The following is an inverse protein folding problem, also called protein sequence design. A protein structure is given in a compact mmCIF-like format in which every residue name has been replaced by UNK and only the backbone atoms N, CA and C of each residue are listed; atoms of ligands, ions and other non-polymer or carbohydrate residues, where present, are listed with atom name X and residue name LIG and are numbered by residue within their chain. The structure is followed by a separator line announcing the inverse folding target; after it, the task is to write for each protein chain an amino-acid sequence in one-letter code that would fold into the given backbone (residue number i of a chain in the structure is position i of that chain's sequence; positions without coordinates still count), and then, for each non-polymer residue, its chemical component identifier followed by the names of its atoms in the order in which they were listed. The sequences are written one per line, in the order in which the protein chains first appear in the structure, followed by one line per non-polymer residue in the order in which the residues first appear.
data_IF_431162658182
#
_entry.id   IF_431162658182
#
_cell.length_a   1.000
_cell.length_b   1.000
_cell.length_c   1.000
_cell.angle_alpha   90.00
_cell.angle_beta   90.00
_cell.angle_gamma   90.00
#
_symmetry.space_group_name_H-M   'P 1'
#
loop_
_entity.id
_entity.type
_entity.pdbx_description
1 polymer ?
#
# COMPACT_ATOMS: atom_id res chain seq x y z
N UNK A 1 3.85 50.39 -20.98
CA UNK A 1 2.85 49.35 -21.26
C UNK A 1 3.12 48.61 -22.47
N UNK A 2 3.42 47.69 -22.82
CA UNK A 2 3.39 46.46 -22.51
C UNK A 2 4.66 45.58 -23.05
N UNK A 3 6.02 45.07 -22.67
CA UNK A 3 6.87 44.51 -23.43
C UNK A 3 7.54 43.79 -22.09
N UNK A 4 6.55 42.77 -22.03
CA UNK A 4 6.97 41.65 -20.71
C UNK A 4 5.69 39.95 -21.51
N UNK A 5 5.55 39.64 -22.55
CA UNK A 5 4.73 38.49 -22.77
C UNK A 5 5.63 37.74 -23.00
N UNK A 6 6.68 37.40 -23.89
CA UNK A 6 7.62 36.59 -24.49
C UNK A 6 8.46 35.81 -23.93
N UNK A 7 8.77 36.06 -22.72
CA UNK A 7 9.97 35.06 -22.12
C UNK A 7 9.76 34.34 -20.77
N UNK A 8 8.39 34.84 -20.56
CA UNK A 8 7.56 33.50 -19.60
C UNK A 8 6.96 32.16 -20.37
N UNK A 9 6.46 32.01 -21.14
CA UNK A 9 6.59 31.23 -21.74
C UNK A 9 7.59 30.57 -22.20
N UNK A 10 8.64 30.48 -22.31
CA UNK A 10 9.55 29.58 -22.92
C UNK A 10 10.63 29.04 -21.39
N UNK A 11 10.03 29.95 -20.77
CA UNK A 11 11.06 29.64 -19.31
C UNK A 11 9.93 28.68 -18.48
N UNK A 12 8.76 28.80 -18.47
CA UNK A 12 7.49 27.62 -18.47
C UNK A 12 7.51 26.25 -19.04
N UNK A 13 7.96 26.29 -20.23
CA UNK A 13 8.58 25.30 -21.16
C UNK A 13 9.66 24.34 -20.93
N UNK A 14 10.57 25.13 -20.34
CA UNK A 14 12.07 24.42 -19.74
C UNK A 14 12.09 23.83 -18.64
N UNK A 15 10.58 24.21 -17.56
CA UNK A 15 10.87 23.79 -16.72
C UNK A 15 10.20 22.22 -16.23
N UNK A 16 9.14 22.61 -17.73
CA UNK A 16 8.42 21.28 -17.83
C UNK A 16 9.11 19.82 -18.70
N UNK A 17 10.36 20.48 -19.10
CA UNK A 17 11.34 19.36 -19.49
C UNK A 17 11.45 18.43 -18.55
N UNK A 18 12.41 18.84 -17.58
CA UNK A 18 12.82 17.69 -16.23
C UNK A 18 11.19 17.04 -15.76
N UNK A 19 10.23 17.89 -15.77
CA UNK A 19 9.08 17.67 -14.84
C UNK A 19 8.64 15.85 -16.08
N UNK A 20 8.72 16.57 -17.07
CA UNK A 20 8.04 14.94 -18.29
C UNK A 20 9.32 14.28 -17.87
N UNK A 21 11.18 14.47 -18.07
CA UNK A 21 11.89 12.93 -17.90
C UNK A 21 11.42 12.55 -16.89
N UNK A 22 10.98 13.22 -15.40
CA UNK A 22 10.79 12.11 -14.11
C UNK A 22 9.47 11.51 -14.21
N UNK A 23 8.19 11.82 -14.98
CA UNK A 23 6.89 11.63 -15.48
C UNK A 23 7.11 10.33 -16.23
N UNK A 24 8.34 10.44 -17.13
CA UNK A 24 8.08 9.51 -18.29
C UNK A 24 8.78 7.88 -18.48
N UNK A 25 9.78 7.81 -16.78
CA UNK A 25 10.71 6.26 -16.82
C UNK A 25 10.14 5.74 -15.67
N UNK A 26 8.92 6.09 -14.61
CA UNK A 26 9.29 5.70 -13.34
C UNK A 26 8.06 4.67 -13.12
N UNK A 27 7.98 3.65 -12.75
CA UNK A 27 6.51 2.22 -12.00
C UNK A 27 6.39 3.02 -10.96
N UNK A 28 6.89 4.06 -10.26
CA UNK A 28 6.32 3.87 -8.75
C UNK A 28 7.17 3.07 -7.97
N UNK A 29 6.76 2.82 -6.69
CA UNK A 29 7.71 2.07 -5.58
C UNK A 29 6.43 1.17 -4.99
N UNK A 30 6.06 0.04 -5.80
CA UNK A 30 4.85 -0.96 -5.07
C UNK A 30 5.30 -1.75 -4.17
N UNK A 31 4.73 -2.07 -2.87
CA UNK A 31 5.21 -2.92 -2.11
C UNK A 31 4.85 -4.35 -2.86
N UNK A 32 6.09 -5.37 -3.09
CA UNK A 32 5.90 -6.48 -3.24
C UNK A 32 5.33 -7.46 -2.56
N UNK A 33 5.18 -8.58 -3.00
CA UNK A 33 4.44 -9.92 -1.82
C UNK A 33 5.76 -10.23 -1.11
N UNK A 34 5.24 -11.46 -0.38
CA UNK A 34 6.42 -12.45 0.58
C UNK A 34 7.54 -12.41 -0.52
N UNK A 35 8.83 -12.32 -0.15
CA UNK A 35 10.23 -13.13 -0.87
C UNK A 35 10.31 -14.42 -0.37
N UNK A 36 9.98 -15.19 -1.13
CA UNK A 36 9.76 -16.99 -0.52
C UNK A 36 11.29 -17.52 -0.30
N UNK A 37 12.24 -16.34 -1.30
CA UNK A 37 13.12 -17.20 -0.97
C UNK A 37 14.58 -16.92 0.72
N UNK A 38 13.40 -15.84 0.74
CA UNK A 38 13.91 -15.87 2.13
C UNK A 38 13.15 -16.03 3.12
N UNK A 39 12.66 -16.99 3.26
CA UNK A 39 11.48 -17.84 4.16
C UNK A 39 13.02 -19.30 4.78
N UNK A 40 11.99 -19.67 5.91
CA UNK A 40 12.64 -20.92 6.96
C UNK A 40 11.89 -21.02 7.61
N UNK A 41 12.06 -22.45 8.28
CA UNK A 41 10.80 -23.37 8.98
C UNK A 41 11.06 -21.91 10.47
N UNK A 42 9.57 -22.34 10.66
CA UNK A 42 9.03 -21.29 11.99
C UNK A 42 9.68 -22.02 13.33
N UNK A 43 10.37 -21.00 13.93
CA UNK A 43 10.90 -21.36 15.36
C UNK A 43 10.33 -20.96 16.59
N UNK A 44 8.75 -20.40 16.45
CA UNK A 44 7.98 -19.99 17.28
C UNK A 44 6.04 -20.62 17.22
N UNK A 45 5.58 -20.88 18.00
CA UNK A 45 4.45 -21.38 17.76
C UNK A 45 3.04 -20.27 17.42
N UNK A 46 2.32 -20.15 16.88
CA UNK A 46 1.17 -19.74 16.33
C UNK A 46 0.59 -18.62 17.04
N UNK A 47 0.38 -19.12 18.71
CA UNK A 47 -0.63 -18.04 19.36
C UNK A 47 0.07 -16.93 20.10
N UNK A 48 -0.38 -16.16 20.15
CA UNK A 48 -0.49 -14.65 20.91
C UNK A 48 -0.65 -13.76 20.09
N UNK A 49 -0.18 -12.48 20.59
CA UNK A 49 -0.15 -11.07 20.21
C UNK A 49 1.28 -10.79 19.09
N UNK A 50 0.83 -10.61 17.91
CA UNK A 50 1.77 -10.33 17.32
C UNK A 50 2.04 -9.08 16.43
N UNK A 51 2.94 -8.33 16.78
CA UNK A 51 3.03 -6.44 16.36
C UNK A 51 3.96 -6.81 15.41
N UNK A 52 3.59 -5.33 14.86
CA UNK A 52 3.81 -4.94 13.00
C UNK A 52 5.58 -4.35 13.70
N UNK A 53 6.60 -4.63 13.00
CA UNK A 53 7.55 -4.41 13.03
C UNK A 53 8.28 -3.39 11.83
N UNK A 54 8.95 -2.60 11.74
CA UNK A 54 9.60 -1.87 10.59
C UNK A 54 10.89 -2.17 10.40
N UNK A 55 11.44 -3.26 10.78
CA UNK A 55 13.11 -3.79 10.46
C UNK A 55 12.99 -3.92 9.37
N UNK A 56 14.41 -3.17 9.13
CA UNK A 56 15.08 -3.45 7.90
C UNK A 56 15.26 -4.95 7.15
N UNK A 57 14.85 -5.86 6.57
CA UNK A 57 15.30 -6.98 6.11
C UNK A 57 14.56 -7.65 5.21
N UNK A 58 14.95 -8.76 4.17
CA UNK A 58 13.64 -9.43 3.33
C UNK A 58 12.71 -9.43 3.76
N UNK A 59 11.43 -8.89 3.31
CA UNK A 59 9.98 -8.90 3.85
C UNK A 59 9.92 -7.98 4.67
N UNK A 60 10.52 -6.78 4.60
CA UNK A 60 10.49 -5.79 5.37
C UNK A 60 9.09 -5.12 5.07
N UNK A 61 8.34 -4.67 6.35
CA UNK A 61 6.84 -4.41 6.55
C UNK A 61 6.98 -3.16 5.39
N UNK A 62 5.89 -3.15 4.42
CA UNK A 62 5.45 -1.89 3.51
C UNK A 62 3.88 -1.80 3.38
N UNK A 63 3.35 -0.69 3.28
CA UNK A 63 2.23 -0.32 2.46
C UNK A 63 1.35 0.31 1.54
N UNK A 64 1.16 0.20 0.41
CA UNK A 64 1.11 1.25 -0.72
C UNK A 64 0.01 0.81 -1.47
N UNK A 65 -0.14 1.65 -2.64
CA UNK A 65 -0.86 1.63 -3.45
C UNK A 65 -0.35 1.57 -5.47
N UNK A 66 -1.48 0.73 -6.00
CA UNK A 66 -1.31 0.38 -7.20
C UNK A 66 -2.40 0.98 -8.09
N UNK A 67 -2.69 1.69 -9.24
CA UNK A 67 -3.43 1.92 -10.27
C UNK A 67 -2.39 2.47 -11.27
N UNK A 68 -3.17 1.77 -12.20
CA UNK A 68 -2.84 2.46 -13.94
C UNK A 68 -3.35 3.56 -14.29
N UNK A 69 -2.55 3.95 -15.04
CA UNK A 69 -2.46 5.30 -15.78
C UNK A 69 -2.99 4.69 -17.10
N UNK A 70 -4.08 5.22 -18.09
CA UNK A 70 -4.54 5.34 -19.17
C UNK A 70 -4.49 6.43 -19.71
N UNK A 71 -3.61 6.15 -20.67
CA UNK A 71 -3.07 7.06 -21.88
C UNK A 71 -3.69 6.63 -23.21
N UNK A 72 -3.31 7.39 -24.06
CA UNK A 72 -3.42 7.35 -25.52
C UNK A 72 -2.50 6.08 -26.18
N UNK A 73 -3.44 5.20 -26.50
CA UNK A 73 -2.69 4.28 -27.26
C UNK A 73 -1.60 3.08 -26.01
N UNK A 74 -1.51 3.81 -24.62
CA UNK A 74 -0.28 2.84 -23.85
C UNK A 74 -1.08 2.68 -22.29
N UNK A 75 -1.06 1.77 -21.32
CA UNK A 75 -1.40 1.50 -20.30
C UNK A 75 0.21 1.83 -19.54
N UNK A 76 0.04 2.58 -18.26
CA UNK A 76 1.48 2.62 -17.74
C UNK A 76 0.48 2.49 -15.92
N UNK A 77 1.51 2.01 -15.40
CA UNK A 77 1.38 2.23 -13.50
C UNK A 77 1.90 2.88 -13.01
N UNK A 78 1.29 3.37 -11.78
CA UNK A 78 2.05 4.40 -10.89
C UNK A 78 1.55 3.77 -9.42
N UNK A 79 3.14 3.82 -8.70
CA UNK A 79 2.65 2.96 -7.12
C UNK A 79 3.56 4.03 -6.40
N UNK A 80 2.83 3.62 -5.06
CA UNK A 80 3.63 4.76 -3.79
C UNK A 80 3.47 4.10 -2.84
N UNK A 81 4.05 3.50 -1.61
CA UNK A 81 4.20 3.09 -0.65
C UNK A 81 5.29 3.58 0.73
N UNK A 82 4.62 3.39 1.93
CA UNK A 82 5.57 3.98 3.02
C UNK A 82 5.58 2.45 3.84
N UNK A 83 6.70 2.77 4.74
CA UNK A 83 6.84 1.76 5.58
C UNK A 83 6.56 2.06 7.17
N UNK A 84 5.72 3.35 7.23
CA UNK A 84 4.73 4.00 8.15
C UNK A 84 3.28 2.80 8.77
N UNK A 85 4.08 1.64 9.09
CA UNK A 85 2.83 0.56 9.29
C UNK A 85 3.16 0.11 11.06
N UNK A 86 2.05 0.32 11.73
CA UNK A 86 2.09 -0.17 12.96
C UNK A 86 0.62 -0.76 12.90
N UNK A 87 0.63 -2.15 13.82
CA UNK A 87 -0.76 -2.77 14.61
C UNK A 87 0.14 -3.91 15.20
N UNK A 88 -1.23 -4.46 15.27
CA UNK A 88 -1.30 -5.70 16.33
C UNK A 88 -2.50 -7.01 15.80
N UNK A 89 -2.39 -8.33 16.02
CA UNK A 89 -3.05 -9.24 16.08
C UNK A 89 -3.10 -10.23 17.08
N UNK A 90 -3.85 -10.65 17.54
CA UNK A 90 -4.27 -11.50 18.52
C UNK A 90 -4.41 -13.11 17.62
N UNK A 91 -3.99 -13.64 18.16
CA UNK A 91 -4.16 -15.56 17.58
C UNK A 91 -4.46 -16.26 19.17
N UNK A 92 -5.54 -17.31 19.18
CA UNK A 92 -5.65 -17.65 20.47
C UNK A 92 -6.39 -18.97 19.61
N UNK A 93 -5.67 -20.40 20.08
CA UNK A 93 -5.80 -22.00 19.80
C UNK A 93 -6.15 -21.97 18.33
N UNK A 94 -5.14 -21.39 17.29
CA UNK A 94 -5.00 -20.97 15.96
C UNK A 94 -5.81 -20.38 14.92
N UNK A 95 -6.46 -19.64 16.12
CA UNK A 95 -7.72 -18.70 15.32
C UNK A 95 -7.31 -17.35 15.55
N UNK A 96 -7.60 -16.43 14.49
CA UNK A 96 -7.19 -14.73 14.47
C UNK A 96 -8.65 -14.46 15.45
N UNK A 97 -8.17 -14.08 16.34
CA UNK A 97 -9.56 -13.48 17.06
C UNK A 97 -9.55 -11.96 16.83
N UNK A 98 -8.82 -10.97 16.71
CA UNK A 98 -8.88 -9.78 16.90
C UNK A 98 -7.59 -9.14 16.10
N UNK A 99 -7.36 -7.85 15.08
CA UNK A 99 -6.72 -7.46 14.15
C UNK A 99 -6.99 -5.85 14.47
N UNK A 100 -5.64 -4.88 14.12
CA UNK A 100 -5.77 -3.66 13.82
C UNK A 100 -4.40 -3.53 13.14
N UNK A 101 -4.54 -2.63 11.96
CA UNK A 101 -3.20 -2.44 11.15
C UNK A 101 -3.53 -0.94 10.78
N UNK A 102 -3.28 -0.13 10.93
CA UNK A 102 -2.86 1.39 10.57
C UNK A 102 -1.45 1.85 10.36
N UNK A 103 -1.76 2.65 8.96
CA UNK A 103 -0.65 3.03 8.04
C UNK A 103 -0.88 4.62 8.19
N UNK A 104 0.34 5.08 8.28
CA UNK A 104 0.54 5.97 8.00
C UNK A 104 0.49 6.56 6.37
N UNK A 105 -0.42 7.82 6.02
CA UNK A 105 -0.29 7.97 5.16
C UNK A 105 0.57 9.22 4.64
N UNK A 106 1.39 9.88 5.80
CA UNK A 106 1.72 10.82 6.04
C UNK A 106 3.13 10.79 5.11
N UNK A 107 3.78 9.92 5.15
CA UNK A 107 5.01 9.03 4.98
C UNK A 107 5.28 8.48 3.46
N UNK A 108 3.80 8.48 2.66
CA UNK A 108 3.54 7.52 1.15
C UNK A 108 5.08 8.69 0.02
N UNK A 109 5.61 7.48 -0.15
CA UNK A 109 7.01 7.82 -1.40
C UNK A 109 6.34 6.93 -2.31
N UNK A 110 6.83 7.72 -3.42
CA UNK A 110 7.28 7.37 -4.57
C UNK A 110 8.43 7.76 -5.49
N UNK A 111 8.95 7.27 -6.79
CA UNK A 111 10.12 7.79 -7.48
C UNK A 111 10.43 8.93 -7.57
N UNK A 112 8.89 9.83 -7.12
CA UNK A 112 9.29 11.33 -7.61
C UNK A 112 8.29 12.39 -6.57
N UNK A 113 9.49 13.09 -6.04
CA UNK A 113 9.25 13.92 -4.80
C UNK A 113 7.71 14.96 -4.71
N UNK A 114 7.79 15.42 -6.04
CA UNK A 114 6.86 16.34 -6.46
C UNK A 114 5.26 15.13 -6.94
N UNK A 115 5.37 14.35 -7.17
CA UNK A 115 4.14 13.34 -7.73
C UNK A 115 3.78 12.85 -5.76
N UNK A 116 4.57 12.67 -4.72
CA UNK A 116 4.76 12.23 -3.81
C UNK A 116 3.43 13.71 -2.89
N UNK A 117 4.18 14.19 -3.25
CA UNK A 117 3.74 16.12 -2.39
C UNK A 117 1.84 16.27 -3.54
N UNK A 118 1.87 15.86 -4.40
CA UNK A 118 0.97 15.89 -5.12
C UNK A 118 -0.36 15.05 -4.76
N UNK A 119 0.38 13.56 -4.75
CA UNK A 119 -0.55 12.66 -3.76
C UNK A 119 -1.02 12.72 -2.65
N UNK A 120 -0.20 13.24 -1.56
CA UNK A 120 -0.55 13.32 0.20
C UNK A 120 -1.52 14.64 0.49
N UNK A 121 -1.50 15.60 -0.41
CA UNK A 121 -2.12 17.15 -0.48
C UNK A 121 -3.44 16.99 -1.17
N UNK A 122 -3.55 16.88 -2.51
CA UNK A 122 -4.29 16.74 -3.35
C UNK A 122 -5.66 15.90 -3.45
N UNK A 123 -4.64 14.41 -3.20
CA UNK A 123 -5.99 13.02 -3.38
C UNK A 123 -5.95 12.76 -2.13
N UNK A 124 -4.90 12.26 -0.87
CA UNK A 124 -5.44 11.51 -0.31
C UNK A 124 -5.69 12.79 1.19
N UNK A 125 -4.99 13.76 1.02
CA UNK A 125 -5.63 14.45 1.59
C UNK A 125 -5.32 14.25 3.59
N UNK A 126 -3.97 14.49 3.15
CA UNK A 126 -2.80 13.72 4.16
C UNK A 126 -3.14 14.50 5.91
N UNK A 127 -3.10 15.73 5.26
CA UNK A 127 -3.31 16.96 6.59
C UNK A 127 -4.70 16.33 7.18
N UNK A 128 -6.07 16.01 6.69
CA UNK A 128 -6.92 15.85 7.21
C UNK A 128 -7.28 13.82 7.66
N UNK A 129 -7.22 13.11 6.84
CA UNK A 129 -6.98 11.87 6.97
C UNK A 129 -5.17 11.44 6.74
N UNK A 130 -4.66 11.74 7.79
CA UNK A 130 -3.10 11.25 8.35
C UNK A 130 -3.18 9.74 8.44
N UNK A 131 -4.03 8.66 8.29
CA UNK A 131 -4.14 7.53 8.74
C UNK A 131 -5.00 6.34 7.57
N UNK A 132 -4.25 5.39 7.40
CA UNK A 132 -5.64 4.32 6.29
C UNK A 132 -5.46 3.32 7.40
N UNK A 133 -6.87 2.77 7.79
CA UNK A 133 -7.10 1.41 8.72
C UNK A 133 -7.54 0.28 8.17
N UNK A 134 -7.08 -1.27 9.07
CA UNK A 134 -8.20 -2.08 8.83
C UNK A 134 -8.32 -2.91 9.56
N UNK A 135 -9.23 -3.39 9.96
CA UNK A 135 -9.75 -3.99 11.76
C UNK A 135 -10.19 -5.04 11.08
N UNK A 136 -10.35 -6.34 11.49
CA UNK A 136 -10.63 -7.94 11.64
C UNK A 136 -11.63 -7.40 12.06
N UNK A 137 -12.98 -8.07 11.48
CA UNK A 137 -14.02 -8.37 12.02
C UNK A 137 -14.66 -9.25 12.34
N UNK A 138 -14.25 -10.47 11.59
CA UNK A 138 -14.36 -11.56 11.89
C UNK A 138 -13.56 -12.79 12.11
N UNK A 139 -13.80 -14.25 13.01
CA UNK A 139 -12.38 -14.51 13.52
C UNK A 139 -12.01 -15.60 12.15
N UNK A 140 -10.93 -15.44 11.82
CA UNK A 140 -10.17 -16.79 10.95
C UNK A 140 -9.41 -18.06 11.32
N UNK A 141 -9.42 -19.44 11.09
CA UNK A 141 -9.04 -20.32 11.48
C UNK A 141 -7.23 -20.45 10.40
N UNK A 142 -6.49 -20.00 11.16
CA UNK A 142 -4.75 -20.25 11.16
C UNK A 142 -4.45 -21.37 11.33
N UNK A 143 -5.46 -22.48 11.55
CA UNK A 143 -4.68 -23.56 11.98
C UNK A 143 -4.03 -24.85 10.66
N UNK A 144 -4.31 -23.88 9.31
CA UNK A 144 -3.96 -24.65 7.99
C UNK A 144 -2.47 -23.77 7.61
N UNK A 145 -2.22 -22.86 8.32
CA UNK A 145 -1.06 -22.05 7.96
C UNK A 145 0.49 -22.84 8.45
N UNK A 146 0.98 -23.14 7.15
CA UNK A 146 2.52 -24.23 7.60
C UNK A 146 3.26 -23.44 8.63
N UNK A 147 4.29 -24.35 9.35
CA UNK A 147 5.52 -23.81 9.52
C UNK A 147 6.46 -24.56 9.51
N UNK A 148 6.52 -24.65 8.00
CA UNK A 148 7.86 -25.56 7.02
C UNK A 148 8.39 -24.34 6.56
N UNK A 149 8.45 -23.02 6.93
CA UNK A 149 8.18 -22.07 5.55
C UNK A 149 7.61 -21.94 4.41
N UNK A 150 6.82 -22.69 4.03
CA UNK A 150 6.16 -22.40 3.17
C UNK A 150 4.49 -21.24 3.22
N UNK A 151 4.42 -20.74 2.28
CA UNK A 151 2.81 -19.84 2.31
C UNK A 151 1.79 -20.81 2.14
N UNK A 152 0.73 -20.22 3.73
CA UNK A 152 -0.67 -20.22 3.52
C UNK A 152 -1.42 -19.46 3.37
N UNK A 153 -2.70 -19.28 2.02
CA UNK A 153 -3.68 -18.79 2.27
C UNK A 153 -4.86 -18.52 3.01
N UNK A 154 -5.45 -17.37 3.13
CA UNK A 154 -6.02 -17.20 4.44
C UNK A 154 -7.11 -16.32 3.89
N UNK A 155 -8.36 -16.49 3.62
CA UNK A 155 -9.30 -15.19 3.38
C UNK A 155 -9.46 -14.05 5.15
N UNK A 156 -9.60 -13.24 4.76
CA UNK A 156 -9.97 -12.71 6.21
C UNK A 156 -10.80 -11.47 5.77
N UNK A 157 -12.39 -11.43 6.82
CA UNK A 157 -13.13 -10.24 6.16
C UNK A 157 -13.05 -9.02 8.00
N UNK A 158 -13.29 -7.89 7.19
CA UNK A 158 -13.05 -6.64 8.02
C UNK A 158 -13.42 -5.33 7.60
N UNK A 159 -12.76 -4.38 8.26
CA UNK A 159 -13.44 -2.76 7.66
C UNK A 159 -11.94 -2.52 7.37
N UNK A 160 -12.40 -1.79 6.21
CA UNK A 160 -10.61 -1.28 5.64
C UNK A 160 -11.09 0.85 5.21
N UNK A 161 -10.60 1.31 6.18
CA UNK A 161 -10.85 2.63 5.84
C UNK A 161 -9.84 3.10 5.25
N UNK A 162 -10.02 4.19 4.23
CA UNK A 162 -9.20 4.82 3.43
C UNK A 162 -10.07 5.96 3.00
N UNK A 163 -8.91 7.37 2.82
CA UNK A 163 -9.54 8.60 3.32
C UNK A 163 -10.70 8.81 3.89
N UNK A 164 -10.85 8.52 5.39
CA UNK A 164 -11.85 8.77 6.22
C UNK A 164 -13.52 7.74 5.89
N UNK A 165 -13.47 6.99 4.86
CA UNK A 165 -14.06 6.41 3.86
C UNK A 165 -14.25 4.54 4.72
N UNK A 166 -14.80 4.48 4.66
CA UNK A 166 -14.85 3.15 5.61
C UNK A 166 -15.93 2.20 4.96
N UNK A 167 -15.09 0.81 4.37
CA UNK A 167 -15.77 -0.12 3.43
C UNK A 167 -15.48 -1.74 3.79
N UNK A 168 -16.04 -3.08 4.50
CA UNK A 168 -16.16 -3.75 4.29
C UNK A 168 -15.16 -4.78 3.53
N UNK A 169 -14.21 -5.61 3.56
CA UNK A 169 -13.59 -6.12 2.38
C UNK A 169 -13.26 -7.70 2.88
N UNK A 170 -13.64 -8.67 2.32
CA UNK A 170 -13.12 -9.82 2.16
C UNK A 170 -11.89 -10.34 1.22
N UNK A 171 -10.99 -10.51 1.76
CA UNK A 171 -9.77 -10.60 0.95
C UNK A 171 -9.19 -11.64 1.00
N UNK A 172 -8.18 -12.70 0.17
CA UNK A 172 -7.54 -13.94 0.39
C UNK A 172 -6.08 -13.16 0.70
N UNK A 173 -5.12 -13.27 1.86
CA UNK A 173 -3.87 -12.94 1.99
C UNK A 173 -3.34 -14.18 1.97
N UNK A 174 -2.04 -13.65 1.56
CA UNK A 174 -0.84 -15.13 1.75
C UNK A 174 -0.21 -14.86 3.20
N UNK A 175 0.30 -15.92 3.64
CA UNK A 175 0.97 -15.55 5.34
C UNK A 175 1.78 -17.10 5.44
N UNK A 176 2.73 -16.35 5.44
CA UNK A 176 4.14 -17.35 5.60
C UNK A 176 4.18 -17.28 7.28
N UNK A 177 5.47 -18.20 8.21
CA UNK A 177 5.55 -18.25 9.30
C UNK A 177 6.76 -18.82 8.74
N UNK A 178 7.76 -18.04 9.26
CA UNK A 178 9.29 -18.08 9.09
C UNK A 178 10.40 -17.90 10.67
N UNK A 179 10.73 -18.43 10.80
CA UNK A 179 11.70 -18.14 12.12
C UNK A 179 11.06 -17.55 13.29
N UNK A 180 11.22 -16.32 13.55
CA UNK A 180 10.73 -15.83 14.69
C UNK A 180 9.34 -14.53 13.80
N UNK A 181 9.31 -14.92 12.71
CA UNK A 181 7.85 -13.99 11.53
C UNK A 181 7.10 -14.36 11.66
N UNK A 182 5.91 -13.80 11.61
CA UNK A 182 4.39 -13.92 10.83
C UNK A 182 4.81 -12.81 10.00
N UNK A 183 4.68 -13.43 8.44
CA UNK A 183 4.73 -12.72 7.64
C UNK A 183 3.47 -12.59 6.91
N UNK A 184 2.72 -11.48 6.44
CA UNK A 184 1.17 -11.60 5.86
C UNK A 184 1.69 -10.42 4.56
N UNK A 185 1.25 -10.79 3.38
CA UNK A 185 0.93 -10.47 2.32
C UNK A 185 -0.77 -10.40 1.15
N UNK A 186 -0.80 -9.07 0.80
CA UNK A 186 -1.65 -9.08 -0.33
C UNK A 186 -1.87 -7.91 -1.27
N UNK A 187 -2.55 -8.28 -2.57
CA UNK A 187 -3.10 -6.97 -2.93
C UNK A 187 -4.33 -7.23 -3.21
N UNK A 188 -4.86 -5.83 -2.30
CA UNK A 188 -6.44 -5.58 -2.41
C UNK A 188 -6.84 -4.78 -3.39
N UNK A 189 -7.69 -5.70 -4.46
CA UNK A 189 -8.33 -4.69 -5.28
C UNK A 189 -9.52 -4.12 -4.63
N UNK A 190 -9.53 -2.86 -5.34
CA UNK A 190 -10.36 -1.94 -4.76
C UNK A 190 -11.23 -0.83 -6.25
N UNK A 191 -12.34 -0.01 -5.37
CA UNK A 191 -12.58 1.03 -6.10
C UNK A 191 -12.29 1.52 -5.64
N UNK A 192 -11.29 2.99 -5.86
CA UNK A 192 -10.89 4.40 -5.76
C UNK A 192 -12.22 5.41 -4.74
N UNK A 193 -13.07 5.46 -6.25
CA UNK A 193 -13.97 6.16 -5.69
C UNK A 193 -15.20 5.64 -4.88
N UNK A 194 -14.77 4.63 -3.93
CA UNK A 194 -16.09 4.18 -3.11
C UNK A 194 -15.41 4.28 -1.76
N UNK A 195 -14.28 5.24 -1.81
CA UNK A 195 -13.36 5.72 -0.51
C UNK A 195 -13.51 6.82 -0.56
N UNK A 196 -13.87 7.98 -1.50
CA UNK A 196 -14.00 9.42 -1.67
C UNK A 196 -12.87 9.75 -2.85
N UNK A 197 -11.86 9.09 -2.71
CA UNK A 197 -10.42 9.36 -3.27
C UNK A 197 -10.47 9.62 -4.93
N UNK A 198 -10.65 10.81 -5.07
CA UNK A 198 -10.64 11.44 -6.68
C UNK A 198 -8.98 12.22 -7.00
N UNK A 199 -9.21 11.91 -8.27
CA UNK A 199 -7.97 12.06 -8.79
C UNK A 199 -7.88 13.57 -10.07
N UNK A 200 -6.95 14.37 -9.82
CA UNK A 200 -7.59 15.52 -11.10
C UNK A 200 -7.88 14.93 -12.48
N UNK A 201 -8.37 15.68 -13.32
CA UNK A 201 -8.65 15.71 -14.50
C UNK A 201 -7.20 16.16 -15.41
N UNK A 202 -6.72 15.15 -15.93
CA UNK A 202 -5.55 15.58 -16.90
C UNK A 202 -5.91 15.59 -18.44
N UNK A 203 -5.56 16.40 -19.15
CA UNK A 203 -6.26 16.54 -20.25
C UNK A 203 -5.71 15.46 -21.18
N UNK A 204 -4.59 14.99 -21.07
CA UNK A 204 -3.88 13.49 -21.64
C UNK A 204 -4.12 12.27 -20.88
N UNK A 205 -4.32 11.86 -19.63
CA UNK A 205 -4.19 11.04 -19.07
C UNK A 205 -5.44 10.73 -17.94
N UNK A 206 -5.86 9.59 -17.43
CA UNK A 206 -6.59 9.41 -16.64
C UNK A 206 -5.80 8.09 -15.61
N UNK A 207 -6.09 8.86 -13.83
CA UNK A 207 -6.42 7.11 -13.12
C UNK A 207 -6.91 6.34 -13.30
N UNK A 208 -7.14 4.79 -13.20
CA UNK A 208 -7.96 3.96 -13.50
C UNK A 208 -8.84 4.36 -11.84
N UNK A 209 -10.12 3.97 -12.09
CA UNK A 209 -10.94 4.01 -10.91
C UNK A 209 -10.36 2.48 -10.04
N UNK A 210 -10.24 1.54 -10.66
CA UNK A 210 -9.83 0.37 -10.35
C UNK A 210 -8.18 0.36 -9.94
N UNK A 211 -8.11 -0.21 -8.47
CA UNK A 211 -6.39 -0.66 -8.55
C UNK A 211 -6.41 -1.16 -7.01
N UNK A 212 -5.28 -1.24 -6.61
CA UNK A 212 -5.01 -1.91 -5.88
C UNK A 212 -4.19 -1.40 -4.06
N UNK A 213 -4.58 -2.14 -3.05
CA UNK A 213 -3.65 -1.68 -2.35
C UNK A 213 -2.97 -3.03 -1.76
N UNK A 214 -1.74 -2.31 -2.44
CA UNK A 214 -0.59 -3.62 -1.87
C UNK A 214 -0.30 -3.25 -0.05
N UNK A 215 0.24 -4.70 0.81
CA UNK A 215 0.48 -4.82 2.02
C UNK A 215 1.12 -6.24 1.90
N UNK A 216 2.30 -5.42 2.87
CA UNK A 216 3.56 -6.97 2.82
C UNK A 216 3.58 -6.27 4.68
N UNK A 217 3.54 -7.31 5.50
CA UNK A 217 4.34 -7.12 6.98
C UNK A 217 4.69 -8.05 7.42
N UNK A 218 5.70 -7.88 8.60
CA UNK A 218 6.65 -8.23 9.38
C UNK A 218 5.91 -7.93 10.70
N UNK A 219 5.39 -9.66 10.92
CA UNK A 219 5.09 -9.60 12.22
C UNK A 219 5.86 -10.26 13.59
N UNK A 220 5.67 -9.89 14.52
CA UNK A 220 6.47 -10.76 15.73
C UNK A 220 5.92 -10.76 16.99
N UNK A 221 6.15 -11.70 18.19
CA UNK A 221 5.83 -11.55 19.39
C UNK A 221 6.81 -10.73 20.14
#
# INVERSE_FOLDING_TARGET
MVAVSAFAILAVLVAFIPLARTLFFSHGVKTEGIDESALAEASTDLDGTWTVTNRPGPNQTSAGYTFDEVLPGERRTTSGSTQGVHGSVTIEAGTLTSGEITVDMTNLKSDADVRDESVRRKIFHTDEYPESTFTVTEPVDLSTVPDDGSMGSVELTGEMTIHGTTQPVTQTFNVARSGEQLLVAADIPIHREDYGVETPELVAAKISEDGEINVRLDMRK
#
